data_IF_190043520839
#
_entry.id   IF_190043520839
#
_cell.length_a   1.000
_cell.length_b   1.000
_cell.length_c   1.000
_cell.angle_alpha   90.00
_cell.angle_beta   90.00
_cell.angle_gamma   90.00
#
_symmetry.space_group_name_H-M   'P 1'
#
loop_
_entity.id
_entity.type
_entity.pdbx_description
1 polymer ?
#
# COMPACT_ATOMS: atom_id res chain seq x y z
N UNK A 1 22.80 4.42 1.60
CA UNK A 1 21.69 4.83 1.02
C UNK A 1 21.31 6.40 1.14
N UNK A 2 20.62 6.95 -0.59
CA UNK A 2 20.55 8.19 -0.58
C UNK A 2 19.41 9.02 0.29
N UNK A 3 18.27 7.81 0.35
CA UNK A 3 17.03 8.55 0.66
C UNK A 3 16.92 9.16 2.35
N UNK A 4 17.71 8.29 3.37
CA UNK A 4 17.65 9.58 4.70
C UNK A 4 17.94 10.64 4.20
N UNK A 5 19.50 11.26 3.63
CA UNK A 5 19.42 12.58 2.86
C UNK A 5 18.45 13.27 2.28
N UNK A 6 17.58 12.60 1.43
CA UNK A 6 16.80 13.74 1.04
C UNK A 6 15.11 13.75 1.94
N UNK A 7 15.21 12.83 3.08
CA UNK A 7 14.26 13.09 3.95
C UNK A 7 14.77 14.26 4.64
N UNK A 8 16.03 14.20 5.35
CA UNK A 8 16.62 15.13 6.25
C UNK A 8 17.10 16.26 5.45
N UNK A 9 17.58 16.79 4.38
CA UNK A 9 18.13 17.65 3.49
C UNK A 9 17.84 18.39 2.60
N UNK A 10 16.50 17.92 2.18
CA UNK A 10 15.38 17.94 1.65
C UNK A 10 16.18 18.12 0.16
N UNK A 11 17.36 17.10 -0.78
CA UNK A 11 18.34 17.40 -1.46
C UNK A 11 18.04 16.08 -2.09
N UNK A 12 18.36 16.18 -3.61
CA UNK A 12 19.23 15.12 -3.75
C UNK A 12 19.71 15.13 -4.66
N UNK A 13 20.68 14.09 -5.33
CA UNK A 13 21.88 13.84 -6.24
C UNK A 13 21.40 13.24 -7.43
N UNK A 14 21.70 13.46 -8.44
CA UNK A 14 21.77 12.35 -9.40
C UNK A 14 22.95 11.51 -9.12
N UNK A 15 22.81 10.19 -10.12
CA UNK A 15 24.16 9.68 -10.16
C UNK A 15 25.07 9.90 -10.94
N UNK A 16 26.21 10.11 -11.05
CA UNK A 16 27.29 10.64 -11.59
C UNK A 16 27.43 12.05 -11.45
N UNK A 17 26.44 12.96 -10.63
CA UNK A 17 26.48 14.36 -10.39
C UNK A 17 27.22 14.81 -9.24
N UNK A 18 27.24 15.87 -9.07
CA UNK A 18 28.42 16.57 -8.64
C UNK A 18 27.40 17.55 -7.68
N UNK A 19 26.48 18.28 -8.51
CA UNK A 19 25.23 19.20 -7.86
C UNK A 19 24.11 18.62 -7.00
N UNK A 20 23.58 19.24 -5.70
CA UNK A 20 22.27 18.47 -5.37
C UNK A 20 21.23 19.54 -5.49
N UNK A 21 20.11 19.33 -6.04
CA UNK A 21 18.68 20.21 -6.13
C UNK A 21 17.65 20.07 -4.96
N UNK A 22 17.39 21.24 -4.52
CA UNK A 22 16.68 21.00 -3.71
C UNK A 22 15.08 20.60 -4.31
N UNK A 23 14.62 20.01 -3.00
CA UNK A 23 13.71 19.03 -3.82
C UNK A 23 12.46 20.09 -2.15
N UNK A 24 11.15 19.34 -2.52
CA UNK A 24 9.58 19.65 -2.13
C UNK A 24 9.00 18.13 -2.16
N UNK A 25 9.18 17.12 -1.19
CA UNK A 25 8.56 16.19 -1.89
C UNK A 25 7.56 15.64 -0.42
N UNK A 26 6.54 15.20 -1.00
CA UNK A 26 5.75 14.36 0.35
C UNK A 26 6.08 12.85 -0.02
N UNK A 27 6.48 11.82 0.96
CA UNK A 27 7.15 10.55 1.11
C UNK A 27 6.07 9.84 1.53
N UNK A 28 5.71 9.08 1.05
CA UNK A 28 4.50 7.65 1.16
C UNK A 28 5.43 6.65 0.76
N UNK A 29 5.06 5.60 2.54
CA UNK A 29 5.93 4.51 1.60
C UNK A 29 4.99 3.06 2.15
N UNK A 30 5.53 2.17 1.55
CA UNK A 30 4.34 0.77 1.90
C UNK A 30 5.16 0.00 1.98
N UNK A 31 4.75 -1.27 3.00
CA UNK A 31 6.03 -2.89 3.25
C UNK A 31 4.46 -3.46 3.42
N UNK A 32 4.98 -4.59 2.96
CA UNK A 32 3.95 -6.02 3.41
C UNK A 32 5.05 -6.87 4.58
N UNK A 33 6.22 -6.70 5.07
CA UNK A 33 6.71 -6.41 5.96
C UNK A 33 6.79 -5.91 7.13
N UNK A 34 7.48 -6.55 8.07
CA UNK A 34 7.39 -5.95 9.71
C UNK A 34 8.68 -5.20 10.11
N UNK A 35 8.23 -4.07 9.75
CA UNK A 35 9.96 -3.48 9.54
C UNK A 35 10.72 -3.48 11.34
N UNK A 36 10.10 -3.76 11.84
CA UNK A 36 10.28 -3.18 13.48
C UNK A 36 11.49 -4.80 13.71
N UNK A 37 11.19 -5.90 13.21
CA UNK A 37 11.76 -7.11 13.04
C UNK A 37 12.95 -6.77 12.11
N UNK A 38 12.75 -6.19 11.02
CA UNK A 38 13.52 -6.14 9.83
C UNK A 38 14.67 -5.06 10.40
N UNK A 39 14.55 -4.27 11.51
CA UNK A 39 15.34 -3.32 11.91
C UNK A 39 16.33 -4.01 13.08
N UNK A 40 15.40 -4.97 13.87
CA UNK A 40 16.19 -5.79 14.34
C UNK A 40 17.42 -6.93 14.12
N UNK A 41 16.74 -7.25 12.92
CA UNK A 41 17.95 -7.95 12.38
C UNK A 41 18.81 -7.32 11.24
N UNK A 42 18.86 -6.21 11.19
CA UNK A 42 20.25 -5.40 10.90
C UNK A 42 19.65 -5.50 9.30
N UNK A 43 18.66 -5.69 8.65
CA UNK A 43 18.44 -6.11 7.08
C UNK A 43 17.71 -4.54 6.98
N UNK A 44 17.44 -3.49 7.77
CA UNK A 44 16.84 -2.24 7.77
C UNK A 44 17.57 -1.34 8.47
N UNK A 45 17.81 -0.27 8.28
CA UNK A 45 18.24 0.95 8.97
C UNK A 45 18.00 1.46 10.16
N UNK A 46 17.43 1.42 11.19
CA UNK A 46 17.33 2.21 12.47
C UNK A 46 16.48 3.66 12.03
N UNK A 47 17.64 4.43 11.84
CA UNK A 47 17.55 5.68 11.37
C UNK A 47 16.55 6.14 10.48
N UNK A 48 16.49 5.54 9.45
CA UNK A 48 15.60 5.46 8.63
C UNK A 48 14.26 5.09 8.73
N UNK A 49 13.91 3.83 9.55
CA UNK A 49 12.22 3.22 10.08
C UNK A 49 11.71 4.74 10.57
N UNK A 50 12.80 5.52 11.69
CA UNK A 50 12.38 6.57 12.96
C UNK A 50 11.56 7.69 12.15
N UNK A 51 12.39 7.77 10.53
CA UNK A 51 12.04 9.08 9.98
C UNK A 51 10.79 8.37 8.89
N UNK A 52 10.60 7.10 8.61
CA UNK A 52 9.10 6.55 7.73
C UNK A 52 8.34 6.17 8.91
N UNK A 53 8.41 6.11 9.89
CA UNK A 53 7.13 5.64 10.95
C UNK A 53 6.86 6.37 11.80
N UNK A 54 6.64 8.21 11.59
CA UNK A 54 6.22 8.86 12.24
C UNK A 54 4.90 8.99 11.63
N UNK A 55 4.10 8.30 11.15
CA UNK A 55 2.59 8.48 11.16
C UNK A 55 2.43 6.70 10.22
N UNK A 56 1.87 5.86 11.38
CA UNK A 56 1.52 4.27 10.63
C UNK A 56 0.21 4.25 10.39
N UNK A 57 0.24 3.54 9.10
CA UNK A 57 -1.60 3.63 8.83
C UNK A 57 -1.56 1.76 9.03
N UNK A 58 -1.84 1.18 9.59
CA UNK A 58 -1.91 -0.28 9.74
C UNK A 58 -2.94 -0.58 8.64
N UNK A 59 -3.23 -1.17 7.35
CA UNK A 59 -4.40 -1.68 6.89
C UNK A 59 -4.81 -3.07 7.22
N UNK A 60 -5.98 -3.64 7.81
CA UNK A 60 -6.04 -4.62 8.01
C UNK A 60 -6.45 -5.49 6.55
N UNK A 61 -5.96 -6.77 6.85
CA UNK A 61 -6.48 -7.69 5.60
C UNK A 61 -8.16 -7.70 5.63
N UNK A 62 -8.67 -8.59 4.39
CA UNK A 62 -9.64 -8.38 4.03
C UNK A 62 -10.83 -9.35 4.56
N UNK A 63 -10.01 -9.82 5.39
CA UNK A 63 -11.02 -11.14 6.66
C UNK A 63 -11.60 -9.97 7.83
N UNK A 64 -10.24 -9.10 8.22
CA UNK A 64 -10.95 -8.37 9.21
C UNK A 64 -11.55 -7.33 8.78
N UNK A 65 -12.35 -6.85 7.55
CA UNK A 65 -13.09 -5.74 7.26
C UNK A 65 -14.11 -6.39 6.36
N UNK A 66 -14.89 -7.83 7.02
CA UNK A 66 -15.80 -8.47 5.94
C UNK A 66 -16.73 -7.55 5.51
N UNK A 67 -17.26 -6.19 6.03
CA UNK A 67 -18.23 -5.02 5.06
C UNK A 67 -18.14 -5.08 3.90
N UNK A 68 -16.56 -4.82 3.57
CA UNK A 68 -15.86 -3.67 2.57
C UNK A 68 -16.38 -5.06 1.23
N UNK A 69 -16.35 -6.40 1.65
CA UNK A 69 -16.29 -7.16 0.61
C UNK A 69 -17.96 -7.00 -0.42
N UNK A 70 -18.76 -6.24 0.40
CA UNK A 70 -19.93 -6.59 -0.89
C UNK A 70 -19.46 -5.49 -1.82
N UNK A 71 -19.17 -3.95 -1.15
CA UNK A 71 -18.71 -3.00 -1.74
C UNK A 71 -18.05 -3.35 -3.05
N UNK A 72 -16.75 -3.80 -2.45
CA UNK A 72 -15.53 -3.85 -3.31
C UNK A 72 -16.28 -4.94 -4.64
N UNK A 73 -16.84 -5.94 -4.93
CA UNK A 73 -17.63 -6.93 -5.18
C UNK A 73 -18.02 -6.05 -6.44
N UNK A 74 -19.35 -5.28 -5.95
CA UNK A 74 -20.17 -4.63 -7.24
C UNK A 74 -18.81 -3.51 -7.42
N UNK A 75 -18.15 -2.70 -6.95
CA UNK A 75 -17.57 -2.12 -8.14
C UNK A 75 -16.61 -2.98 -8.91
N UNK A 76 -16.04 -3.90 -8.33
CA UNK A 76 -15.17 -4.51 -9.57
C UNK A 76 -16.53 -5.22 -10.73
N UNK A 77 -17.11 -5.57 -10.16
CA UNK A 77 -17.78 -6.40 -11.12
C UNK A 77 -18.09 -4.96 -12.20
N UNK A 78 -18.95 -3.71 -12.18
CA UNK A 78 -19.06 -2.87 -12.67
C UNK A 78 -18.28 -2.48 -14.02
N UNK A 79 -16.41 -2.09 -13.11
CA UNK A 79 -15.59 -1.70 -13.68
C UNK A 79 -15.18 -3.26 -14.81
N UNK A 80 -15.59 -4.06 -14.99
CA UNK A 80 -15.05 -5.29 -15.37
C UNK A 80 -16.18 -5.38 -16.74
N UNK A 81 -17.06 -5.34 -15.91
CA UNK A 81 -18.77 -5.29 -17.08
C UNK A 81 -18.39 -4.23 -18.38
N UNK A 82 -17.71 -3.01 -17.82
CA UNK A 82 -18.10 -2.17 -19.01
C UNK A 82 -16.45 -2.32 -19.70
N UNK A 83 -15.60 -2.75 -19.32
CA UNK A 83 -14.38 -3.41 -19.91
C UNK A 83 -14.75 -4.30 -20.98
N UNK A 84 -14.87 -5.36 -19.82
CA UNK A 84 -15.19 -6.49 -21.53
C UNK A 84 -17.01 -6.81 -22.49
N UNK A 85 -17.50 -5.84 -22.26
CA UNK A 85 -18.42 -5.31 -22.90
C UNK A 85 -20.01 -6.44 -22.57
N UNK A 86 -19.44 -6.83 -21.34
CA UNK A 86 -20.91 -7.88 -20.83
C UNK A 86 -21.83 -7.14 -19.84
N UNK A 87 -23.09 -7.25 -20.16
CA UNK A 87 -24.39 -6.57 -19.70
C UNK A 87 -24.46 -7.49 -18.30
N UNK A 88 -24.29 -7.00 -17.07
CA UNK A 88 -24.29 -7.96 -15.52
C UNK A 88 -25.00 -7.11 -14.88
N UNK A 89 -26.21 -7.87 -14.62
CA UNK A 89 -26.84 -7.26 -13.73
C UNK A 89 -26.57 -7.58 -12.08
N UNK A 90 -25.66 -8.20 -11.78
CA UNK A 90 -25.01 -7.91 -10.29
C UNK A 90 -24.65 -9.10 -10.13
N UNK A 91 -24.81 -9.46 -8.37
CA UNK A 91 -24.17 -10.34 -8.04
C UNK A 91 -25.67 -11.57 -7.02
N UNK A 92 -25.76 -12.76 -7.37
CA UNK A 92 -26.52 -13.45 -6.72
C UNK A 92 -26.25 -13.20 -5.66
N UNK A 93 -27.49 -13.69 -4.35
CA UNK A 93 -27.10 -13.35 -2.73
C UNK A 93 -26.14 -14.73 -2.88
N UNK A 94 -26.41 -15.79 -3.18
CA UNK A 94 -25.53 -16.85 -2.82
C UNK A 94 -24.27 -16.88 -3.17
N UNK A 95 -24.08 -16.06 -4.22
CA UNK A 95 -22.51 -16.20 -4.55
C UNK A 95 -22.10 -14.94 -3.52
N UNK A 96 -22.38 -13.76 -3.44
CA UNK A 96 -22.22 -12.85 -2.42
C UNK A 96 -21.76 -12.92 -1.01
N UNK A 97 -22.78 -14.14 -0.24
CA UNK A 97 -22.47 -15.10 0.77
C UNK A 97 -21.20 -15.96 0.86
N UNK A 98 -20.72 -16.12 0.03
CA UNK A 98 -19.28 -16.98 -0.31
C UNK A 98 -18.46 -16.08 -0.35
N UNK A 99 -18.83 -15.08 -1.54
CA UNK A 99 -17.54 -14.33 -1.25
C UNK A 99 -17.21 -13.45 0.55
N UNK A 100 -18.47 -13.20 0.95
CA UNK A 100 -18.09 -12.49 2.36
C UNK A 100 -17.73 -13.70 3.39
N UNK A 101 -17.93 -14.77 3.25
CA UNK A 101 -17.30 -15.97 3.68
C UNK A 101 -15.99 -16.57 3.98
N UNK A 102 -15.83 -15.98 2.66
CA UNK A 102 -13.99 -16.50 2.34
C UNK A 102 -13.11 -15.80 2.88
N UNK A 103 -11.69 -16.76 3.48
CA UNK A 103 -10.80 -16.01 4.45
C UNK A 103 -10.29 -14.77 3.72
N UNK A 104 -9.52 -14.71 2.36
CA UNK A 104 -8.80 -13.79 2.00
C UNK A 104 -7.65 -13.60 2.45
N UNK A 105 -6.43 -14.89 2.16
CA UNK A 105 -5.09 -15.37 2.63
C UNK A 105 -4.20 -13.83 2.70
#
# INVERSE_FOLDING_TARGET
>A
MKLLRVLEEKKIRPLGGTESANVDVRVIAATNKKLEDEVTNGKFREDLFYRLNVIKIALPPLRERKIDVSPLAIHFINKYSVEMGKDISGISPKALEILENYHYP
#
